data_IF_153003739926
#
_entry.id   IF_153003739926
#
_cell.length_a   1.000
_cell.length_b   1.000
_cell.length_c   1.000
_cell.angle_alpha   90.00
_cell.angle_beta   90.00
_cell.angle_gamma   90.00
#
_symmetry.space_group_name_H-M   'P 1'
#
loop_
_entity.id
_entity.type
_entity.pdbx_description
1 polymer ?
#
# COMPACT_ATOMS: atom_id res chain seq x y z
N UNK A 1 29.29 -19.51 3.40
CA UNK A 1 28.01 -19.19 4.22
C UNK A 1 26.85 -20.05 3.87
N UNK A 2 25.96 -20.56 3.99
CA UNK A 2 24.84 -21.14 3.10
C UNK A 2 23.63 -20.20 2.58
N UNK A 3 23.29 -20.33 1.61
CA UNK A 3 22.45 -19.24 0.78
C UNK A 3 21.05 -19.66 1.35
N UNK A 4 20.63 -18.27 1.67
CA UNK A 4 19.41 -18.14 2.06
C UNK A 4 18.27 -18.99 1.43
N UNK A 5 18.29 -18.76 -0.30
CA UNK A 5 17.46 -19.99 -1.03
C UNK A 5 17.44 -21.16 -0.76
N UNK A 6 18.72 -21.67 -0.35
CA UNK A 6 19.00 -23.09 -0.08
C UNK A 6 18.54 -23.79 1.33
N UNK A 7 17.87 -22.66 1.76
CA UNK A 7 17.74 -23.23 3.48
C UNK A 7 16.33 -23.41 3.32
N UNK A 8 15.54 -24.89 3.83
CA UNK A 8 14.31 -25.96 3.66
C UNK A 8 13.54 -24.60 4.28
N UNK A 9 13.60 -24.22 5.99
CA UNK A 9 12.52 -23.58 6.88
C UNK A 9 11.78 -22.35 5.41
N UNK A 10 12.96 -21.92 5.25
CA UNK A 10 12.40 -20.22 3.95
C UNK A 10 12.40 -21.14 2.74
N UNK A 11 12.42 -21.93 2.03
CA UNK A 11 11.89 -22.45 1.38
C UNK A 11 10.10 -22.77 1.51
N UNK A 12 9.83 -23.40 2.74
CA UNK A 12 8.39 -23.92 3.67
C UNK A 12 7.73 -23.24 3.29
N UNK A 13 8.03 -21.90 4.24
CA UNK A 13 7.77 -20.86 4.53
C UNK A 13 7.21 -19.72 3.35
N UNK A 14 7.89 -20.02 1.90
CA UNK A 14 7.08 -19.36 0.68
C UNK A 14 6.02 -20.64 0.42
N UNK A 15 6.02 -21.91 0.25
CA UNK A 15 5.01 -23.14 0.18
C UNK A 15 3.64 -22.80 0.78
N UNK A 16 3.94 -22.57 1.98
CA UNK A 16 2.49 -22.72 2.75
C UNK A 16 2.16 -21.02 2.83
N UNK A 17 2.88 -20.01 2.50
CA UNK A 17 2.88 -18.63 1.96
C UNK A 17 1.69 -18.58 0.42
N UNK A 18 2.19 -19.31 -0.07
CA UNK A 18 1.64 -19.54 -1.76
C UNK A 18 0.31 -20.57 -1.71
N UNK A 19 0.02 -21.24 -0.53
CA UNK A 19 -0.99 -22.26 -0.40
C UNK A 19 -1.94 -21.06 0.54
N UNK A 20 -2.09 -19.81 0.42
CA UNK A 20 -2.21 -18.61 1.53
C UNK A 20 -2.67 -18.85 3.01
N UNK A 21 -1.90 -19.56 3.89
CA UNK A 21 -2.12 -19.77 4.96
C UNK A 21 -2.22 -18.05 5.58
N UNK A 22 -2.24 -18.16 6.86
CA UNK A 22 -2.32 -16.80 7.19
C UNK A 22 -0.95 -16.97 8.26
N UNK A 23 -0.33 -16.21 8.39
CA UNK A 23 1.25 -15.74 8.90
C UNK A 23 1.02 -16.46 10.35
N UNK A 24 -0.22 -16.38 11.17
CA UNK A 24 0.39 -16.69 12.41
C UNK A 24 0.21 -18.83 11.89
N UNK A 25 -0.75 -18.72 10.76
CA UNK A 25 -0.80 -20.07 10.67
C UNK A 25 0.53 -21.04 10.37
N UNK A 26 1.06 -19.99 9.87
CA UNK A 26 3.07 -20.47 8.80
C UNK A 26 3.48 -20.51 10.61
N UNK A 27 3.46 -19.66 11.05
CA UNK A 27 4.69 -19.40 12.48
C UNK A 27 3.86 -20.88 13.03
N UNK A 28 2.71 -21.35 13.61
CA UNK A 28 2.29 -22.46 14.42
C UNK A 28 2.73 -24.07 13.56
N UNK A 29 2.63 -24.01 12.60
CA UNK A 29 3.16 -24.67 11.56
C UNK A 29 4.67 -24.90 11.42
N UNK A 30 5.49 -23.71 11.27
CA UNK A 30 6.77 -24.09 11.57
C UNK A 30 7.46 -24.40 12.72
N UNK A 31 6.56 -23.92 14.05
CA UNK A 31 6.86 -24.55 15.13
C UNK A 31 6.32 -25.67 15.82
N UNK A 32 5.57 -25.83 15.06
CA UNK A 32 5.32 -27.80 15.31
C UNK A 32 6.19 -28.28 14.65
N UNK A 33 6.54 -28.42 13.53
CA UNK A 33 7.94 -28.94 13.07
C UNK A 33 8.94 -29.08 13.89
N UNK A 34 9.48 -27.87 13.94
CA UNK A 34 10.51 -27.77 15.00
C UNK A 34 10.44 -28.15 16.35
N UNK A 35 9.28 -28.26 17.20
CA UNK A 35 9.09 -29.47 18.19
C UNK A 35 9.10 -30.45 18.45
N UNK A 36 8.79 -31.14 17.01
CA UNK A 36 8.40 -32.74 16.40
C UNK A 36 10.01 -32.98 16.41
N UNK A 37 11.06 -31.88 15.55
CA UNK A 37 12.37 -32.15 15.49
C UNK A 37 12.93 -31.87 17.00
N UNK A 38 12.94 -31.36 18.21
CA UNK A 38 13.22 -31.49 19.24
C UNK A 38 13.98 -30.15 19.51
N UNK A 39 13.98 -29.06 18.72
CA UNK A 39 14.25 -27.74 18.55
C UNK A 39 13.31 -26.47 19.24
N UNK A 40 13.92 -25.70 19.52
CA UNK A 40 13.51 -24.72 19.91
C UNK A 40 12.26 -23.76 18.63
N UNK A 41 11.47 -23.33 19.57
CA UNK A 41 10.12 -22.50 18.88
C UNK A 41 10.66 -21.36 18.34
N UNK A 42 11.47 -20.86 17.83
CA UNK A 42 11.94 -19.27 17.76
C UNK A 42 11.36 -19.08 16.57
N UNK A 43 10.13 -19.34 15.85
CA UNK A 43 8.98 -18.44 14.43
C UNK A 43 8.51 -17.72 15.36
N UNK A 44 8.83 -16.36 15.13
CA UNK A 44 7.56 -15.28 15.35
C UNK A 44 6.99 -14.95 14.41
N UNK A 45 5.65 -14.22 13.97
CA UNK A 45 4.66 -13.85 12.94
C UNK A 45 6.06 -12.67 12.32
N UNK A 46 6.36 -11.90 12.54
CA UNK A 46 7.59 -11.05 12.43
C UNK A 46 8.91 -12.00 11.29
N UNK A 47 8.73 -12.99 12.40
CA UNK A 47 10.27 -13.89 11.91
C UNK A 47 10.23 -14.11 10.39
N UNK A 48 9.02 -14.71 10.41
CA UNK A 48 8.14 -15.55 8.85
C UNK A 48 7.75 -14.61 7.73
N UNK A 49 7.36 -13.18 8.50
CA UNK A 49 7.16 -12.35 7.38
C UNK A 49 8.19 -11.94 6.78
N UNK A 50 9.18 -11.64 7.81
CA UNK A 50 10.28 -10.68 6.97
C UNK A 50 11.27 -12.02 6.24
N UNK A 51 11.17 -13.42 6.22
CA UNK A 51 11.73 -13.81 5.99
C UNK A 51 11.05 -14.15 4.56
N UNK A 52 10.26 -14.22 4.39
CA UNK A 52 9.45 -14.43 2.67
C UNK A 52 9.54 -13.30 2.13
N UNK A 53 9.76 -12.11 2.95
CA UNK A 53 9.58 -11.03 1.59
C UNK A 53 10.96 -10.58 0.96
N UNK A 54 11.79 -11.25 1.78
CA UNK A 54 13.48 -11.14 1.82
C UNK A 54 13.98 -12.37 1.01
N UNK A 55 13.45 -13.66 1.23
CA UNK A 55 13.63 -14.70 0.43
C UNK A 55 13.03 -15.39 -0.67
N UNK A 56 11.53 -14.91 -0.70
CA UNK A 56 10.59 -15.25 -1.32
C UNK A 56 10.85 -14.73 -2.99
N UNK A 57 11.46 -13.63 -3.36
CA UNK A 57 11.99 -13.70 -5.08
C UNK A 57 12.86 -14.21 -5.22
N UNK A 58 14.24 -14.51 -4.24
CA UNK A 58 15.44 -15.42 -4.50
C UNK A 58 14.91 -16.43 -4.56
N UNK A 59 14.25 -17.42 -3.87
CA UNK A 59 13.39 -18.83 -4.29
C UNK A 59 12.64 -18.85 -5.38
N UNK A 60 11.86 -18.01 -5.87
CA UNK A 60 10.85 -17.95 -6.62
C UNK A 60 12.11 -17.03 -8.12
N UNK A 61 13.01 -17.21 -8.58
CA UNK A 61 13.82 -16.67 -9.30
C UNK A 61 14.76 -18.42 -9.72
N UNK A 62 15.14 -18.74 -8.61
CA UNK A 62 16.02 -20.09 -8.74
C UNK A 62 15.03 -20.90 -9.10
N UNK A 63 13.73 -20.97 -9.04
CA UNK A 63 12.71 -21.97 -9.09
C UNK A 63 12.36 -21.87 -10.82
N UNK A 64 12.74 -20.28 -11.38
CA UNK A 64 12.18 -20.31 -12.87
C UNK A 64 10.79 -19.63 -12.86
N UNK A 65 10.46 -19.21 -11.51
CA UNK A 65 9.42 -18.76 -12.22
C UNK A 65 9.42 -17.69 -12.08
N UNK A 66 8.74 -16.69 -13.34
CA UNK A 66 8.77 -15.53 -13.90
C UNK A 66 7.83 -14.46 -13.14
N UNK A 67 8.02 -13.65 -12.82
CA UNK A 67 6.41 -12.51 -12.36
C UNK A 67 6.04 -12.41 -10.94
N UNK A 68 7.02 -13.40 -10.54
CA UNK A 68 6.97 -13.60 -8.51
C UNK A 68 7.06 -12.14 -8.19
N UNK A 69 6.01 -11.36 -7.33
CA UNK A 69 6.00 -10.71 -7.17
C UNK A 69 5.34 -10.75 -5.26
N UNK A 70 6.05 -10.48 -4.52
CA UNK A 70 5.79 -10.96 -2.75
C UNK A 70 4.49 -9.94 -2.36
N UNK A 71 4.30 -8.89 -2.88
CA UNK A 71 3.32 -8.43 -3.25
C UNK A 71 1.98 -9.27 -3.07
N UNK A 72 1.69 -9.16 -3.96
CA UNK A 72 0.50 -10.39 -4.43
C UNK A 72 0.28 -11.55 -3.38
N UNK A 73 1.12 -11.59 -2.49
CA UNK A 73 0.86 -12.27 -1.30
C UNK A 73 1.33 -12.24 -0.11
N UNK A 74 0.82 -10.50 -0.23
CA UNK A 74 0.72 -9.62 0.96
C UNK A 74 -0.66 -9.31 1.46
N UNK A 75 -1.18 -9.10 2.42
CA UNK A 75 -2.24 -8.74 2.87
C UNK A 75 -2.46 -6.95 2.88
N UNK A 76 -1.46 -6.11 2.29
CA UNK A 76 -1.37 -5.26 2.05
C UNK A 76 -2.08 -4.52 0.44
N UNK A 77 -3.01 -5.65 0.35
CA UNK A 77 -3.54 -5.34 -0.93
C UNK A 77 -4.65 -4.33 -0.99
N UNK A 78 -4.64 -3.08 -0.62
CA UNK A 78 -5.44 -2.50 -1.30
C UNK A 78 -5.51 -2.13 -2.64
N UNK A 79 -6.26 -2.81 -3.80
CA UNK A 79 -6.27 -3.05 -4.84
C UNK A 79 -5.94 -1.79 -5.74
N UNK A 80 -6.70 -0.62 -5.17
CA UNK A 80 -6.49 1.05 -5.59
C UNK A 80 -5.19 1.75 -5.47
N UNK A 81 -4.33 1.17 -5.23
CA UNK A 81 -2.86 2.04 -4.94
C UNK A 81 -1.65 1.52 -6.02
N UNK A 82 -1.92 0.39 -6.80
CA UNK A 82 -0.88 0.09 -7.39
C UNK A 82 -1.01 0.88 -8.95
N UNK A 83 0.06 2.01 -9.03
CA UNK A 83 -0.28 2.62 -10.61
C UNK A 83 -0.07 1.50 -11.93
N UNK A 84 -0.40 1.94 -12.19
CA UNK A 84 -0.57 0.96 -14.10
C UNK A 84 0.98 0.35 -14.26
N UNK A 85 1.23 -0.43 -15.01
CA UNK A 85 2.72 -1.25 -15.58
C UNK A 85 3.35 -0.37 -16.22
N UNK A 86 2.55 0.59 -16.68
CA UNK A 86 3.10 1.88 -17.62
C UNK A 86 4.17 2.57 -16.91
N UNK A 87 4.07 2.66 -15.85
CA UNK A 87 5.60 3.39 -15.31
C UNK A 87 6.93 2.86 -14.97
N UNK A 88 7.10 1.61 -15.67
CA UNK A 88 8.73 1.31 -15.68
C UNK A 88 9.58 2.25 -16.21
N UNK A 89 10.20 2.96 -15.36
CA UNK A 89 11.15 3.84 -15.07
C UNK A 89 12.15 2.87 -16.00
N UNK A 90 13.54 3.24 -17.18
CA UNK A 90 14.62 2.27 -17.20
C UNK A 90 15.38 1.83 -16.15
N UNK A 91 16.00 1.07 -15.54
CA UNK A 91 17.16 1.09 -14.57
C UNK A 91 18.21 1.53 -14.98
N UNK A 92 18.75 2.71 -14.42
CA UNK A 92 19.73 3.56 -14.24
C UNK A 92 20.62 2.31 -13.13
N UNK A 93 21.99 1.43 -13.34
CA UNK A 93 22.57 1.07 -12.15
C UNK A 93 23.02 1.52 -11.68
N UNK A 94 22.29 1.68 -10.07
CA UNK A 94 23.76 1.63 -9.00
C UNK A 94 21.94 1.58 -7.48
N UNK A 95 22.06 0.26 -7.47
CA UNK A 95 21.88 0.10 -6.05
C UNK A 95 22.71 -0.56 -5.21
N UNK A 96 23.44 0.32 -4.40
CA UNK A 96 24.68 0.23 -3.22
C UNK A 96 24.16 1.29 -2.19
N UNK A 97 23.63 0.49 -0.88
CA UNK A 97 24.00 0.62 0.03
C UNK A 97 23.06 1.85 0.87
N UNK A 98 21.79 1.25 1.74
CA UNK A 98 21.23 2.00 2.18
C UNK A 98 22.33 2.40 3.70
N UNK A 99 22.05 4.05 3.38
CA UNK A 99 23.23 4.87 4.45
C UNK A 99 22.75 6.50 4.20
N UNK A 100 21.89 6.69 5.13
CA UNK A 100 21.42 8.23 5.03
C UNK A 100 22.23 9.37 4.21
N UNK A 101 22.14 9.44 2.97
CA UNK A 101 22.50 10.45 1.85
C UNK A 101 20.92 11.61 2.48
N UNK A 102 21.43 11.99 3.34
CA UNK A 102 20.65 13.62 3.38
C UNK A 102 20.67 13.99 1.80
N UNK A 103 19.24 14.11 1.91
CA UNK A 103 19.32 14.63 0.25
C UNK A 103 19.36 15.91 0.10
N UNK A 104 20.83 16.06 -0.30
CA UNK A 104 21.17 17.42 -0.60
C UNK A 104 20.25 18.33 -1.52
N UNK A 105 19.29 18.57 -1.35
CA UNK A 105 18.62 19.67 -2.09
C UNK A 105 19.33 20.24 -2.86
N UNK A 106 19.39 20.21 -4.09
CA UNK A 106 20.49 21.37 -5.17
C UNK A 106 19.41 22.53 -4.72
N UNK A 107 19.95 23.35 -4.71
CA UNK A 107 19.32 24.88 -4.41
C UNK A 107 19.06 25.37 -5.58
N UNK A 108 19.63 24.92 -6.82
CA UNK A 108 18.64 24.88 -7.61
C UNK A 108 17.81 24.21 -8.53
N UNK A 109 17.56 23.39 -7.67
CA UNK A 109 15.80 22.45 -8.74
C UNK A 109 14.83 22.66 -7.66
N UNK A 110 14.99 23.83 -5.99
CA UNK A 110 13.77 23.17 -5.22
C UNK A 110 12.71 23.88 -5.50
N UNK A 111 12.44 24.90 -6.53
CA UNK A 111 11.60 25.94 -7.21
C UNK A 111 10.98 24.86 -7.85
N UNK A 112 11.63 24.28 -9.17
CA UNK A 112 11.13 23.14 -10.02
C UNK A 112 10.25 21.92 -9.34
N UNK A 113 10.47 21.55 -8.14
CA UNK A 113 10.01 20.05 -7.28
C UNK A 113 9.03 20.66 -6.44
N UNK A 114 9.46 22.16 -5.84
CA UNK A 114 8.49 22.85 -5.61
C UNK A 114 7.02 22.93 -6.19
N UNK A 115 7.14 23.31 -7.72
CA UNK A 115 5.72 23.46 -8.64
C UNK A 115 5.63 22.25 -9.14
N UNK A 116 5.98 21.29 -8.64
CA UNK A 116 5.26 19.59 -9.00
C UNK A 116 4.39 19.67 -8.17
N UNK A 117 4.53 19.75 -6.98
CA UNK A 117 3.90 18.95 -5.98
C UNK A 117 2.82 20.39 -5.46
N UNK A 118 2.41 21.45 -6.10
CA UNK A 118 1.54 22.91 -5.32
C UNK A 118 0.51 22.26 -6.31
N UNK A 119 -0.54 22.46 -6.23
CA UNK A 119 -2.41 22.61 -7.03
C UNK A 119 -2.19 23.56 -7.56
N UNK A 120 -1.64 24.19 -8.52
CA UNK A 120 -1.78 25.39 -9.69
C UNK A 120 -3.67 25.41 -9.94
N UNK A 121 -3.96 26.66 -9.16
CA UNK A 121 -5.12 27.30 -9.17
C UNK A 121 -5.12 27.94 -10.47
N UNK A 122 -6.29 27.38 -11.62
CA UNK A 122 -7.02 27.55 -12.69
C UNK A 122 -6.71 29.22 -12.56
N UNK A 123 -6.53 29.51 -13.99
CA UNK A 123 -7.33 31.39 -14.16
C UNK A 123 -9.03 31.02 -13.87
N UNK A 124 -9.38 31.93 -13.41
CA UNK A 124 -11.18 31.84 -13.59
C UNK A 124 -11.93 31.36 -14.71
N UNK A 125 -11.37 32.35 -15.98
CA UNK A 125 -12.35 31.96 -17.12
C UNK A 125 -12.18 30.79 -17.74
N UNK A 126 -10.58 30.16 -17.82
CA UNK A 126 -10.16 28.48 -18.04
C UNK A 126 -10.71 27.57 -16.96
N UNK A 127 -11.36 28.30 -15.79
CA UNK A 127 -12.18 27.14 -15.25
C UNK A 127 -13.54 27.17 -15.71
N UNK A 128 -14.13 27.95 -15.89
CA UNK A 128 -15.34 28.46 -16.72
C UNK A 128 -15.91 27.52 -18.10
N UNK A 129 -14.78 27.71 -18.74
CA UNK A 129 -14.67 27.33 -20.33
C UNK A 129 -14.29 25.85 -20.09
N UNK A 130 -13.27 25.08 -18.96
CA UNK A 130 -13.30 23.60 -18.94
C UNK A 130 -14.13 22.94 -17.99
N UNK A 131 -15.07 23.22 -17.37
CA UNK A 131 -15.94 23.24 -17.03
C UNK A 131 -17.61 22.93 -17.73
N UNK A 132 -17.50 23.72 -18.96
CA UNK A 132 -18.23 23.25 -19.67
C UNK A 132 -18.41 22.25 -20.76
N UNK A 133 -16.86 21.88 -20.70
CA UNK A 133 -16.61 20.95 -21.81
C UNK A 133 -17.25 19.21 -21.22
N UNK A 134 -17.50 18.20 -21.84
CA UNK A 134 -18.43 17.40 -21.79
C UNK A 134 -18.22 16.54 -20.31
N UNK A 135 -16.95 16.27 -20.84
CA UNK A 135 -15.80 15.61 -19.53
C UNK A 135 -15.61 16.02 -18.82
N UNK A 136 -15.23 17.14 -18.17
CA UNK A 136 -15.31 17.88 -17.08
C UNK A 136 -16.80 17.85 -16.18
N UNK A 137 -18.01 18.30 -16.89
CA UNK A 137 -19.38 18.61 -16.31
C UNK A 137 -19.86 16.98 -16.12
N UNK A 138 -19.82 16.23 -16.40
CA UNK A 138 -19.96 14.65 -16.06
C UNK A 138 -18.83 14.05 -15.31
N UNK A 139 -17.49 14.66 -14.49
CA UNK A 139 -16.92 14.61 -13.31
C UNK A 139 -17.90 15.43 -12.03
N UNK A 140 -17.93 16.57 -12.57
CA UNK A 140 -18.94 17.43 -11.66
C UNK A 140 -19.69 16.98 -10.81
N UNK A 141 -20.89 16.65 -11.67
CA UNK A 141 -22.65 15.85 -11.03
C UNK A 141 -21.52 14.53 -10.41
N UNK A 142 -21.11 13.80 -10.49
CA UNK A 142 -20.08 12.43 -10.08
C UNK A 142 -19.50 13.54 -8.34
N UNK A 143 -18.97 14.44 -8.44
CA UNK A 143 -18.53 14.74 -7.31
C UNK A 143 -19.98 15.46 -6.61
N UNK A 144 -20.25 16.25 -7.19
CA UNK A 144 -21.51 16.27 -6.28
C UNK A 144 -22.56 15.21 -5.72
N UNK A 145 -22.79 14.39 -6.67
CA UNK A 145 -22.96 13.11 -5.84
C UNK A 145 -22.72 12.64 -4.79
N UNK A 146 -21.49 12.46 -4.63
CA UNK A 146 -20.03 12.23 -3.39
C UNK A 146 -20.55 13.10 -2.48
N UNK A 147 -20.61 14.04 -2.71
CA UNK A 147 -20.45 15.12 -1.75
C UNK A 147 -21.83 15.10 -0.82
N UNK A 148 -23.40 15.15 -1.95
CA UNK A 148 -24.40 14.71 -1.32
C UNK A 148 -24.76 13.56 -0.51
N UNK A 149 -24.21 12.40 -0.90
CA UNK A 149 -24.19 11.03 -0.24
C UNK A 149 -23.70 10.83 1.06
N UNK A 150 -22.63 12.15 1.16
CA UNK A 150 -21.73 11.91 2.22
C UNK A 150 -21.56 13.23 3.22
N UNK A 151 -22.90 13.88 2.99
CA UNK A 151 -23.50 15.19 3.88
C UNK A 151 -23.86 14.82 5.16
N UNK A 152 -24.70 14.01 5.06
CA UNK A 152 -25.16 13.80 6.26
C UNK A 152 -24.15 13.04 7.74
N UNK A 153 -23.26 12.57 6.80
CA UNK A 153 -22.13 11.72 7.82
C UNK A 153 -21.04 13.06 8.34
N UNK A 154 -21.27 13.89 6.92
CA UNK A 154 -20.41 14.96 7.46
C UNK A 154 -20.51 16.19 8.80
N UNK A 155 -21.95 16.15 8.29
CA UNK A 155 -22.87 16.66 9.57
C UNK A 155 -22.80 16.07 10.82
N UNK A 156 -22.69 14.93 11.13
CA UNK A 156 -23.00 14.36 12.31
C UNK A 156 -21.23 14.02 13.03
N UNK A 157 -20.41 14.17 11.85
CA UNK A 157 -19.11 14.09 12.38
C UNK A 157 -19.20 15.56 13.04
N UNK A 158 -19.43 16.67 12.78
CA UNK A 158 -19.49 17.84 13.22
C UNK A 158 -20.05 18.19 14.31
N UNK A 159 -21.24 17.38 14.96
CA UNK A 159 -21.74 17.61 15.79
C UNK A 159 -21.19 16.61 16.69
N UNK A 160 -20.69 15.75 17.16
CA UNK A 160 -19.98 14.91 17.74
C UNK A 160 -18.80 15.98 18.18
N UNK A 161 -18.12 16.67 17.04
CA UNK A 161 -16.94 17.42 17.46
C UNK A 161 -17.95 18.77 18.65
N UNK A 162 -18.71 19.20 18.05
CA UNK A 162 -19.66 20.28 18.95
C UNK A 162 -19.83 19.56 20.05
N UNK A 163 -20.54 18.47 20.17
CA UNK A 163 -21.34 18.16 21.67
C UNK A 163 -20.28 16.99 22.54
N UNK A 164 -19.68 16.71 22.03
CA UNK A 164 -18.96 14.96 22.14
C UNK A 164 -19.55 14.01 22.42
N UNK A 165 -20.94 13.53 21.65
CA UNK A 165 -21.21 12.73 21.76
C UNK A 165 -21.82 12.27 19.91
N UNK A 166 -21.29 11.09 19.81
CA UNK A 166 -21.67 10.66 18.35
C UNK A 166 -23.39 10.53 18.06
N UNK A 167 -23.80 11.06 17.26
CA UNK A 167 -24.75 10.84 16.28
C UNK A 167 -24.95 10.06 14.83
N UNK A 168 -25.89 9.22 14.38
CA UNK A 168 -26.03 8.63 13.70
C UNK A 168 -26.62 9.41 12.24
N UNK A 169 -25.83 9.61 11.15
CA UNK A 169 -26.07 10.53 10.17
C UNK A 169 -27.51 10.78 9.59
N UNK A 170 -28.39 9.18 9.68
CA UNK A 170 -29.63 9.18 9.60
C UNK A 170 -30.49 9.87 10.30
N UNK A 171 -29.98 9.86 11.99
CA UNK A 171 -30.82 10.81 13.07
C UNK A 171 -30.82 12.21 12.76
N UNK A 172 -29.56 13.04 12.09
CA UNK A 172 -29.45 14.00 11.94
C UNK A 172 -30.01 14.57 10.50
N UNK A 173 -30.09 13.98 9.34
CA UNK A 173 -31.04 13.79 8.41
C UNK A 173 -32.61 13.97 9.04
N UNK A 174 -33.08 13.14 9.49
CA UNK A 174 -34.68 12.95 10.19
C UNK A 174 -34.65 13.89 11.07
N UNK A 175 -33.84 15.04 11.34
CA UNK A 175 -34.28 16.14 12.32
C UNK A 175 -34.26 17.45 11.72
N UNK A 176 -32.97 17.68 10.33
CA UNK A 176 -33.17 18.65 10.10
C UNK A 176 -34.14 19.17 9.00
#
# INVERSE_FOLDING_TARGET
>A
RRRPEDDPENQEIVRLRMERMSWTGIVNTMNQYRREEGREEDFTTASVYGRFVRNGPRIAIKKGEVGFDPKDYMYLRNPHHHLPESFKVQPTQNWGNGVSRKRMRGEGNEEQELKGNIRMKMEAEAQKAALETKAYSELLIQAVNNVNAEYWVTVADEMDRLVGKYFEPLACEKRY
#
